data_IF_821049501485
#
_entry.id   IF_821049501485
#
_cell.length_a   1.000
_cell.length_b   1.000
_cell.length_c   1.000
_cell.angle_alpha   90.00
_cell.angle_beta   90.00
_cell.angle_gamma   90.00
#
_symmetry.space_group_name_H-M   'P 1'
#
loop_
_entity.id
_entity.type
_entity.pdbx_description
1 polymer ?
#
# COMPACT_ATOMS: atom_id res chain seq x y z
N UNK A 1 22.42 6.99 7.31
CA UNK A 1 23.58 6.49 7.89
C UNK A 1 23.09 5.62 8.80
N UNK A 2 24.41 4.48 9.20
CA UNK A 2 24.38 3.69 9.51
C UNK A 2 24.29 3.51 10.98
N UNK A 3 24.44 3.09 12.03
CA UNK A 3 24.41 3.38 13.44
C UNK A 3 25.83 4.09 14.19
N UNK A 4 27.35 4.13 13.06
CA UNK A 4 28.25 4.44 13.08
C UNK A 4 28.26 5.99 12.65
N UNK A 5 27.21 6.53 11.97
CA UNK A 5 27.59 8.00 11.92
C UNK A 5 27.92 8.32 10.02
N UNK A 6 28.62 7.11 9.50
CA UNK A 6 28.76 7.56 8.41
C UNK A 6 27.78 7.79 7.07
N UNK A 7 28.38 8.16 5.91
CA UNK A 7 28.01 8.01 5.44
C UNK A 7 28.27 7.18 3.87
N UNK A 8 26.93 6.64 3.57
CA UNK A 8 26.72 5.58 2.80
C UNK A 8 26.41 5.78 1.46
N UNK A 9 26.58 4.94 0.32
CA UNK A 9 25.79 4.95 -0.99
C UNK A 9 24.42 3.40 -1.05
N UNK A 10 24.13 3.55 -1.18
CA UNK A 10 22.93 2.44 -1.37
C UNK A 10 22.38 2.63 -3.30
N UNK A 11 22.92 1.40 -3.74
CA UNK A 11 22.59 0.56 -5.12
C UNK A 11 21.62 0.11 -5.24
N UNK A 12 20.21 0.58 -5.41
CA UNK A 12 19.21 -0.30 -6.09
C UNK A 12 18.79 -0.20 -7.46
N UNK A 13 18.03 -1.17 -7.93
CA UNK A 13 17.47 -1.33 -9.04
C UNK A 13 15.97 -1.68 -9.03
N UNK A 14 14.72 -1.31 -9.14
CA UNK A 14 13.55 -1.45 -9.35
C UNK A 14 12.85 -2.56 -10.72
N UNK A 15 12.20 -3.30 -10.09
CA UNK A 15 12.04 -4.41 -11.04
C UNK A 15 10.98 -4.04 -12.07
N UNK A 16 10.10 -3.23 -12.06
CA UNK A 16 9.37 -2.67 -13.21
C UNK A 16 10.08 -2.12 -13.86
N UNK A 17 11.53 -1.16 -13.79
CA UNK A 17 12.37 -0.62 -14.89
C UNK A 17 12.56 -1.82 -15.93
N UNK A 18 12.86 -3.05 -15.39
CA UNK A 18 13.06 -4.52 -16.34
C UNK A 18 11.82 -5.18 -17.57
N UNK A 19 10.45 -4.19 -17.60
CA UNK A 19 9.04 -3.95 -18.30
C UNK A 19 9.97 -3.64 -20.04
N UNK A 20 11.10 -3.15 -20.01
CA UNK A 20 11.03 -2.79 -21.33
C UNK A 20 12.48 -3.43 -21.54
N UNK A 21 12.74 -4.80 -21.18
CA UNK A 21 13.39 -5.60 -21.37
C UNK A 21 13.03 -6.61 -22.13
N UNK A 22 11.67 -6.57 -22.08
CA UNK A 22 11.08 -7.85 -22.63
C UNK A 22 10.45 -7.95 -23.82
N UNK A 23 10.17 -8.54 -24.61
CA UNK A 23 9.50 -8.15 -26.17
C UNK A 23 7.81 -8.68 -25.61
N UNK A 24 6.69 -8.32 -26.44
CA UNK A 24 5.49 -8.00 -25.83
C UNK A 24 5.22 -7.80 -24.52
N UNK A 25 6.00 -6.72 -24.00
CA UNK A 25 5.29 -6.46 -22.62
C UNK A 25 3.83 -5.43 -22.74
N UNK A 26 2.60 -5.87 -21.41
CA UNK A 26 1.32 -5.52 -22.01
C UNK A 26 0.98 -4.76 -20.49
N UNK A 27 0.76 -3.95 -20.13
CA UNK A 27 -0.12 -3.33 -19.25
C UNK A 27 -1.79 -3.40 -19.32
N UNK A 28 -1.81 -3.48 -17.82
CA UNK A 28 -3.59 -4.09 -17.76
C UNK A 28 -3.81 -2.99 -16.65
N UNK A 29 -4.95 -2.30 -17.24
CA UNK A 29 -5.75 -1.10 -15.88
C UNK A 29 -6.14 -2.01 -15.36
N UNK A 30 -6.35 -1.59 -13.72
CA UNK A 30 -7.05 -2.56 -12.39
C UNK A 30 -7.53 -1.44 -11.88
N UNK A 31 -8.35 -2.10 -11.31
CA UNK A 31 -9.41 -1.42 -10.43
C UNK A 31 -8.46 -0.82 -8.73
N UNK A 32 -8.63 -0.12 -8.01
CA UNK A 32 -8.19 0.67 -6.90
C UNK A 32 -7.95 -0.82 -5.76
N UNK A 33 -9.22 -1.53 -5.78
CA UNK A 33 -9.39 -2.97 -5.26
C UNK A 33 -8.32 -3.95 -5.06
N UNK A 34 -7.72 -3.64 -6.21
CA UNK A 34 -6.15 -4.46 -6.14
C UNK A 34 -4.76 -4.12 -5.89
N UNK A 35 -4.75 -2.59 -4.80
CA UNK A 35 -3.92 -1.76 -4.22
C UNK A 35 -4.27 -1.44 -3.84
N UNK A 36 -3.85 -2.08 -1.83
CA UNK A 36 -4.32 -1.77 -1.03
C UNK A 36 -3.68 -1.84 0.31
N UNK A 37 -1.86 -0.88 -0.12
CA UNK A 37 -0.78 -1.06 0.31
C UNK A 37 -1.00 -0.68 1.73
N UNK A 38 -0.39 -1.47 2.90
CA UNK A 38 -0.30 -1.07 4.18
C UNK A 38 1.31 -0.19 4.74
N UNK A 39 1.20 1.15 4.59
CA UNK A 39 2.45 1.56 4.89
C UNK A 39 2.96 2.12 6.27
N UNK A 40 1.46 3.23 7.07
CA UNK A 40 1.33 3.25 8.14
C UNK A 40 0.10 3.08 9.27
N UNK A 41 0.21 3.77 10.10
CA UNK A 41 -0.50 3.12 11.56
C UNK A 41 -2.13 4.06 10.98
N UNK A 42 -2.00 4.81 10.19
CA UNK A 42 -3.90 5.60 9.55
C UNK A 42 -3.99 4.20 8.30
N UNK A 43 -3.19 3.57 7.87
CA UNK A 43 -3.70 2.49 6.93
C UNK A 43 -4.60 1.23 7.50
N UNK A 44 -3.41 1.03 8.54
CA UNK A 44 -4.17 -0.20 9.64
C UNK A 44 -5.22 0.47 10.43
N UNK A 45 -5.80 1.34 10.45
CA UNK A 45 -7.01 1.90 11.23
C UNK A 45 -8.13 1.66 10.17
N UNK A 46 -7.61 1.92 8.65
CA UNK A 46 -8.74 1.64 7.73
C UNK A 46 -8.87 0.37 7.52
N UNK A 47 -7.54 -0.56 7.50
CA UNK A 47 -7.93 -1.88 7.04
C UNK A 47 -8.71 -2.66 8.49
N UNK A 48 -8.60 -2.70 9.58
CA UNK A 48 -8.74 -2.99 10.29
C UNK A 48 -10.12 -2.73 11.09
N UNK A 49 -10.85 -1.30 10.55
CA UNK A 49 -11.94 -0.68 11.18
C UNK A 49 -13.04 -1.86 10.21
N UNK A 50 -14.59 -1.65 10.48
CA UNK A 50 -15.38 -2.49 9.52
C UNK A 50 -15.95 -1.88 8.21
N UNK A 51 -15.09 -1.39 8.00
CA UNK A 51 -14.92 -0.49 6.66
C UNK A 51 -14.43 -1.78 5.70
N UNK A 52 -14.01 -2.53 5.98
CA UNK A 52 -13.48 -3.68 5.20
C UNK A 52 -13.91 -5.08 5.91
N UNK A 53 -14.07 -5.79 5.21
CA UNK A 53 -14.30 -7.55 5.95
C UNK A 53 -13.23 -8.36 5.68
N UNK A 54 -12.53 -9.42 6.57
CA UNK A 54 -11.87 -10.25 6.43
C UNK A 54 -12.85 -11.65 6.28
N UNK A 55 -12.26 -12.42 4.69
CA UNK A 55 -12.62 -13.40 4.14
C UNK A 55 -11.45 -14.72 3.98
N UNK A 56 -11.04 -15.66 4.84
CA UNK A 56 -10.04 -16.40 3.93
C UNK A 56 -8.61 -15.96 3.59
N UNK A 57 -8.40 -14.94 4.54
CA UNK A 57 -7.24 -13.42 4.60
C UNK A 57 -7.44 -12.79 3.23
N UNK A 58 -8.59 -12.66 2.29
CA UNK A 58 -8.69 -11.55 1.65
C UNK A 58 -9.53 -10.46 2.32
N UNK A 59 -9.35 -9.05 2.08
CA UNK A 59 -9.92 -8.07 2.86
C UNK A 59 -10.88 -7.36 0.96
N UNK A 60 -12.09 -7.24 1.54
CA UNK A 60 -13.08 -6.74 0.68
C UNK A 60 -13.67 -5.26 1.32
N UNK A 61 -13.82 -4.45 0.75
CA UNK A 61 -14.71 -3.04 1.11
C UNK A 61 -16.33 -3.77 1.53
N UNK A 62 -16.50 -3.32 2.55
CA UNK A 62 -17.94 -3.60 3.33
C UNK A 62 -19.16 -2.84 2.45
N UNK A 63 -19.86 -3.66 2.04
CA UNK A 63 -21.22 -3.44 1.22
C UNK A 63 -22.28 -2.19 2.22
N UNK A 64 -21.80 -2.18 3.47
CA UNK A 64 -22.63 -1.28 4.04
C UNK A 64 -21.84 -0.13 3.85
N UNK A 65 -21.05 0.36 3.17
CA UNK A 65 -20.62 1.49 2.84
C UNK A 65 -20.65 1.52 1.51
N UNK A 66 -21.64 3.23 1.98
CA UNK A 66 -22.23 3.77 0.49
C UNK A 66 -21.74 4.46 -0.29
N UNK A 67 -20.60 4.61 -0.37
CA UNK A 67 -19.60 5.49 -1.36
C UNK A 67 -18.33 4.22 -1.96
N UNK A 68 -18.08 3.71 -2.83
CA UNK A 68 -17.01 3.26 -3.15
C UNK A 68 -15.25 3.54 -2.74
N UNK A 69 -15.56 4.95 -2.52
CA UNK A 69 -14.26 5.66 -2.03
C UNK A 69 -13.70 5.67 -0.88
N UNK A 70 -12.25 5.42 -0.56
CA UNK A 70 -11.78 5.33 0.47
C UNK A 70 -11.63 6.02 1.34
N UNK A 71 -12.22 6.32 2.39
CA UNK A 71 -12.06 7.75 3.19
C UNK A 71 -10.22 8.18 3.86
N UNK A 72 -10.35 9.01 3.63
CA UNK A 72 -9.09 9.77 3.68
C UNK A 72 -8.83 9.96 5.36
N UNK A 73 -8.00 9.42 6.09
CA UNK A 73 -7.48 9.11 7.42
C UNK A 73 -5.91 9.60 7.49
N UNK A 74 -5.53 10.47 8.44
CA UNK A 74 -4.23 11.00 8.81
C UNK A 74 -4.20 11.02 10.38
N UNK A 75 -3.22 9.68 10.89
CA UNK A 75 -3.03 9.97 12.33
C UNK A 75 -2.12 11.12 12.97
N UNK A 76 -1.99 11.69 14.24
CA UNK A 76 -0.91 12.36 14.38
C UNK A 76 0.32 11.95 14.54
N UNK A 77 1.53 12.15 15.12
CA UNK A 77 2.56 11.82 15.63
C UNK A 77 2.87 10.85 16.71
N UNK A 78 1.65 10.85 17.79
CA UNK A 78 1.44 9.93 18.74
C UNK A 78 0.72 8.76 17.60
N UNK A 79 0.73 8.51 16.93
CA UNK A 79 -0.17 7.19 16.45
C UNK A 79 1.30 6.51 15.51
N UNK A 80 2.45 7.03 15.15
CA UNK A 80 4.21 6.63 14.51
C UNK A 80 4.76 6.24 16.16
N UNK A 81 4.81 4.64 15.86
CA UNK A 81 6.50 4.34 16.80
C UNK A 81 7.48 4.37 16.37
#
# INVERSE_FOLDING_TARGET
TLDGGLNVIQLETAVGAAIKCFDNALGINVPRSRFLPVKTTSDLLLVMSNLYSLEAGSLTMSEKREFPTTPHVKLGSSFTK
#
